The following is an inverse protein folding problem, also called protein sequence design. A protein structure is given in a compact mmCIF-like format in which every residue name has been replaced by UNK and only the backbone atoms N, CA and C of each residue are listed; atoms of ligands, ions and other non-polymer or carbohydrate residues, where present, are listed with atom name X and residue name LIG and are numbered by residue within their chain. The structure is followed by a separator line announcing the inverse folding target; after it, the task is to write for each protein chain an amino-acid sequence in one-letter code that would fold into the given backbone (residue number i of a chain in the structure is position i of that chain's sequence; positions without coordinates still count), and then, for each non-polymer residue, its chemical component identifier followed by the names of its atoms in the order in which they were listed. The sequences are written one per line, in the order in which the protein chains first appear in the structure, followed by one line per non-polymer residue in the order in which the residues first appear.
data_IF_180533324400
#
_entry.id   IF_180533324400
#
_cell.length_a   1.000
_cell.length_b   1.000
_cell.length_c   1.000
_cell.angle_alpha   90.00
_cell.angle_beta   90.00
_cell.angle_gamma   90.00
#
_symmetry.space_group_name_H-M   'P 1'
#
loop_
_entity.id
_entity.type
_entity.pdbx_description
1 polymer ?
#
# COMPACT_ATOMS: atom_id res chain seq x y z
N UNK A 1 -1.11 -15.58 5.34
CA UNK A 1 -0.68 -14.34 5.62
C UNK A 1 0.21 -13.76 4.27
N UNK A 2 -0.22 -12.93 3.85
CA UNK A 2 1.05 -12.17 3.24
C UNK A 2 1.11 -11.19 3.89
N UNK A 3 2.11 -10.43 4.17
CA UNK A 3 2.89 -8.90 4.35
C UNK A 3 3.57 -8.21 3.50
N UNK A 4 3.37 -7.30 3.06
CA UNK A 4 3.47 -6.24 2.16
C UNK A 4 4.38 -5.12 2.96
N UNK A 5 5.54 -4.72 3.23
CA UNK A 5 5.50 -3.67 3.76
C UNK A 5 6.52 -2.48 3.04
N UNK A 6 6.08 -1.68 3.28
CA UNK A 6 6.27 -0.21 2.60
C UNK A 6 6.96 0.63 3.21
N UNK A 7 7.12 0.55 4.27
CA UNK A 7 8.10 1.42 5.12
C UNK A 7 8.18 1.21 6.44
N UNK A 8 9.50 1.65 7.33
CA UNK A 8 9.40 1.18 8.68
C UNK A 8 8.63 1.79 9.05
N UNK A 9 8.24 1.09 11.01
CA UNK A 9 7.76 1.54 11.50
C UNK A 9 6.78 0.66 12.72
N UNK A 10 6.02 1.55 13.37
CA UNK A 10 5.00 0.77 14.14
C UNK A 10 3.71 0.81 14.24
N UNK A 11 2.97 -0.22 13.77
CA UNK A 11 1.25 0.08 13.54
C UNK A 11 0.51 0.37 15.16
N UNK A 12 0.15 1.44 14.40
CA UNK A 12 -0.75 2.02 15.74
C UNK A 12 -1.89 2.30 15.21
N UNK A 13 -2.35 1.95 14.15
CA UNK A 13 -4.35 1.61 13.50
C UNK A 13 -3.85 1.13 12.21
N UNK A 14 -5.27 0.28 12.13
CA UNK A 14 -5.67 -0.72 10.78
C UNK A 14 -6.89 -0.37 10.38
N UNK A 15 -6.90 0.02 8.73
CA UNK A 15 -7.90 -0.56 8.00
C UNK A 15 -8.35 -1.30 7.21
N UNK A 16 -9.83 -1.53 7.19
CA UNK A 16 -9.91 -2.99 5.86
C UNK A 16 -9.90 -1.77 4.63
N UNK A 17 -9.60 -2.40 3.94
CA UNK A 17 -9.63 -1.84 2.17
C UNK A 17 -10.22 -2.85 1.59
N UNK A 18 -10.40 -3.58 1.58
CA UNK A 18 -11.23 -5.31 1.59
C UNK A 18 -11.41 -6.04 2.19
N UNK A 19 -12.41 -7.12 1.66
CA UNK A 19 -12.34 -7.94 2.12
C UNK A 19 -10.72 -9.22 2.41
N UNK A 20 -10.35 -9.86 3.48
CA UNK A 20 -9.03 -9.34 3.74
C UNK A 20 -8.02 -9.25 3.45
N UNK A 21 -8.12 -7.99 3.38
CA UNK A 21 -6.93 -6.95 2.75
C UNK A 21 -6.95 -5.97 3.81
N UNK A 22 -6.06 -5.77 4.55
CA UNK A 22 -5.66 -4.64 5.67
C UNK A 22 -4.72 -4.01 5.24
N UNK A 23 -5.22 -2.34 5.65
CA UNK A 23 -3.96 -1.72 5.96
C UNK A 23 -3.44 -1.35 6.90
N UNK A 24 -2.08 -1.28 7.58
CA UNK A 24 -1.34 -1.10 9.24
C UNK A 24 -1.07 0.50 8.09
N UNK A 25 -1.43 1.51 9.70
CA UNK A 25 -0.96 2.94 9.58
C UNK A 25 0.29 3.24 10.81
N UNK A 26 0.53 4.16 11.01
CA UNK A 26 1.86 4.72 11.46
C UNK A 26 0.42 5.57 12.71
N UNK A 27 0.90 5.95 14.13
CA UNK A 27 0.34 7.59 14.96
C UNK A 27 -0.24 8.54 13.93
N UNK A 28 0.52 8.95 12.57
CA UNK A 28 0.05 9.69 11.38
C UNK A 28 -0.65 9.27 10.81
N UNK A 29 -0.87 8.11 10.67
CA UNK A 29 -2.23 7.88 9.72
C UNK A 29 -1.67 7.68 8.34
N UNK A 30 -0.36 7.38 8.31
CA UNK A 30 0.64 7.06 7.57
C UNK A 30 0.55 5.55 7.09
N UNK A 31 0.48 5.11 5.78
CA UNK A 31 0.47 3.60 5.36
C UNK A 31 2.15 2.81 5.73
N UNK A 32 2.22 1.70 6.72
CA UNK A 32 3.54 0.62 6.99
C UNK A 32 3.30 -0.24 6.03
N UNK A 33 2.20 -1.35 6.37
CA UNK A 33 2.10 -2.41 5.45
C UNK A 33 0.88 -3.00 5.06
N UNK A 34 0.82 -3.83 4.13
CA UNK A 34 -0.64 -4.37 3.66
C UNK A 34 -0.88 -5.68 4.03
N UNK A 35 -1.74 -6.43 4.92
CA UNK A 35 -1.75 -7.55 5.23
C UNK A 35 -2.90 -8.12 4.21
N UNK A 36 -2.51 -9.49 3.79
CA UNK A 36 -3.80 -10.15 2.87
C UNK A 36 -3.41 -11.22 3.66
N UNK A 37 -4.81 -11.42 4.30
CA UNK A 37 -5.46 -13.10 4.73
C UNK A 37 -5.56 -13.84 4.06
N UNK A 38 -5.33 -15.17 4.69
CA UNK A 38 -5.58 -16.37 3.35
C UNK A 38 -4.67 -16.09 1.93
N UNK A 39 -3.25 -15.63 2.11
CA UNK A 39 -3.02 -15.43 0.56
C UNK A 39 -2.30 -17.09 0.26
N UNK A 40 -2.45 -18.32 1.40
CA UNK A 40 -2.20 -19.26 0.95
C UNK A 40 -3.60 -19.86 0.11
N UNK A 41 -4.71 -19.38 -0.16
CA UNK A 41 -6.00 -19.63 -1.39
C UNK A 41 -5.35 -19.11 -2.53
N UNK A 42 -4.77 -17.90 -2.89
CA UNK A 42 -3.74 -16.99 -3.63
C UNK A 42 -2.79 -18.49 -4.29
N UNK A 43 -3.53 -19.17 -5.03
CA UNK A 43 -2.88 -20.46 -5.85
C UNK A 43 -1.38 -19.70 -6.34
N UNK A 44 -0.25 -19.53 -6.44
CA UNK A 44 0.54 -19.11 -6.65
C UNK A 44 0.51 -17.59 -7.28
N UNK A 45 1.13 -16.57 -6.65
CA UNK A 45 1.09 -15.11 -6.72
C UNK A 45 2.28 -15.27 -8.18
N UNK A 46 1.86 -15.22 -9.43
CA UNK A 46 3.18 -15.72 -10.52
C UNK A 46 3.67 -14.09 -10.87
N UNK A 47 2.94 -12.47 -10.24
CA UNK A 47 3.40 -11.07 -10.43
C UNK A 47 2.67 -10.16 -9.72
N UNK A 48 3.27 -9.46 -8.98
CA UNK A 48 2.84 -8.40 -8.30
C UNK A 48 3.36 -6.80 -9.33
N UNK A 49 2.48 -6.26 -9.71
CA UNK A 49 2.80 -5.05 -10.42
C UNK A 49 2.13 -3.57 -9.41
N UNK A 50 3.74 -3.32 -9.20
CA UNK A 50 3.58 -1.86 -8.61
C UNK A 50 3.17 -0.23 -9.32
N UNK A 51 2.45 -0.04 -9.35
CA UNK A 51 2.34 1.40 -10.05
C UNK A 51 2.00 2.59 -9.01
N UNK A 52 3.59 3.38 -9.09
CA UNK A 52 3.21 4.62 -7.84
C UNK A 52 3.02 5.81 -8.22
N UNK A 53 1.94 6.33 -8.14
CA UNK A 53 1.54 7.73 -8.58
C UNK A 53 1.89 8.64 -8.39
N UNK A 54 3.26 9.08 -8.05
CA UNK A 54 4.39 9.94 -8.21
C UNK A 54 3.72 10.98 -8.95
N UNK A 55 3.21 11.93 -8.13
CA UNK A 55 2.74 13.28 -8.66
C UNK A 55 1.97 13.60 -9.96
N UNK A 56 0.58 13.75 -9.75
CA UNK A 56 0.52 15.00 -11.08
C UNK A 56 0.98 16.65 -10.19
N UNK A 57 1.97 16.92 -10.27
CA UNK A 57 2.83 17.86 -10.24
C UNK A 57 3.37 18.12 -11.04
N UNK A 58 3.79 17.63 -12.29
CA UNK A 58 5.05 17.99 -13.48
C UNK A 58 4.36 18.53 -14.68
N UNK A 59 2.87 18.41 -14.46
CA UNK A 59 1.78 19.30 -15.62
C UNK A 59 1.76 21.00 -15.38
N UNK A 60 1.71 21.36 -13.84
CA UNK A 60 1.77 22.41 -13.60
C UNK A 60 2.84 23.46 -13.96
N UNK A 61 4.15 22.64 -14.41
CA UNK A 61 5.20 23.53 -14.26
C UNK A 61 5.48 23.89 -15.95
N UNK A 62 5.11 22.80 -16.41
CA UNK A 62 5.24 22.99 -17.97
C UNK A 62 4.55 24.38 -18.90
N UNK A 63 3.21 24.46 -17.63
CA UNK A 63 2.55 25.36 -18.31
C UNK A 63 2.67 26.94 -17.84
N UNK A 64 3.34 27.00 -17.40
CA UNK A 64 4.21 28.42 -16.63
C UNK A 64 5.55 28.47 -16.79
N UNK A 65 6.37 27.84 -18.34
CA UNK A 65 7.48 28.92 -18.58
C UNK A 65 6.96 28.79 -20.69
#
# INVERSE_FOLDING_TARGET
MLLISLREGKPADSIDLKEGVILHLDDKGLPLEIEILDAAKLSMIDEISVSPAFGRKQEELTAAM
#
